data_IF_069026714158
#
_entry.id   IF_069026714158
#
_cell.length_a   1.000
_cell.length_b   1.000
_cell.length_c   1.000
_cell.angle_alpha   90.00
_cell.angle_beta   90.00
_cell.angle_gamma   90.00
#
_symmetry.space_group_name_H-M   'P 1'
#
loop_
_entity.id
_entity.type
_entity.pdbx_description
1 polymer ?
#
# COMPACT_ATOMS: atom_id res chain seq x y z
N UNK A 1 -11.68 42.89 22.12
CA UNK A 1 -10.32 42.12 21.63
C UNK A 1 -10.93 41.18 21.44
N UNK A 2 -10.09 40.60 20.26
CA UNK A 2 -10.66 39.29 19.68
C UNK A 2 -10.03 38.30 20.93
N UNK A 3 -10.64 37.36 21.27
CA UNK A 3 -10.25 35.99 22.55
C UNK A 3 -9.91 35.30 21.75
N UNK A 4 -8.95 35.08 21.14
CA UNK A 4 -8.39 33.99 20.17
C UNK A 4 -7.02 34.22 20.14
N UNK A 5 -5.91 32.72 20.40
CA UNK A 5 -4.68 32.79 20.37
C UNK A 5 -3.88 33.65 18.96
N UNK A 6 -2.69 34.19 19.33
CA UNK A 6 -2.42 34.26 17.98
C UNK A 6 -2.29 33.33 17.10
N UNK A 7 -2.61 33.35 15.82
CA UNK A 7 -2.62 32.31 14.75
C UNK A 7 -1.67 32.87 13.53
N UNK A 8 -0.68 31.98 13.02
CA UNK A 8 0.04 31.80 12.04
C UNK A 8 -0.23 31.50 10.81
N UNK A 9 -0.15 31.74 9.56
CA UNK A 9 -0.42 30.89 8.45
C UNK A 9 0.81 29.96 8.31
N UNK A 10 0.65 28.69 7.90
CA UNK A 10 1.84 28.17 7.83
C UNK A 10 1.51 27.22 6.48
N UNK A 11 2.51 26.86 5.26
CA UNK A 11 2.44 26.38 4.21
C UNK A 11 3.50 25.12 4.50
N UNK A 12 3.33 24.02 4.00
CA UNK A 12 3.91 22.55 3.88
C UNK A 12 4.24 22.43 2.79
N UNK A 13 5.13 22.01 2.06
CA UNK A 13 5.76 21.25 1.14
C UNK A 13 6.27 20.04 1.19
N UNK A 14 5.79 18.95 1.16
CA UNK A 14 6.14 17.72 1.23
C UNK A 14 6.62 17.32 -0.14
N UNK A 15 7.69 16.39 -0.40
CA UNK A 15 8.62 15.71 -1.57
C UNK A 15 7.55 14.78 -1.80
N UNK A 16 6.79 15.08 -2.99
CA UNK A 16 5.54 14.13 -3.95
C UNK A 16 6.87 13.20 -4.71
N UNK A 17 7.50 12.43 -4.87
CA UNK A 17 7.89 11.52 -5.50
C UNK A 17 7.57 10.61 -6.49
N UNK A 18 7.56 10.44 -8.03
CA UNK A 18 6.53 9.97 -8.71
C UNK A 18 6.93 8.19 -9.75
N UNK A 19 6.53 7.52 -9.90
CA UNK A 19 6.59 5.75 -10.08
C UNK A 19 5.48 6.40 -11.43
N UNK A 20 6.36 6.31 -12.76
CA UNK A 20 5.62 6.29 -14.02
C UNK A 20 4.78 4.84 -13.59
N UNK A 21 5.96 3.86 -13.82
CA UNK A 21 5.11 2.35 -14.13
C UNK A 21 5.09 2.18 -12.56
N UNK A 22 3.63 2.05 -12.24
CA UNK A 22 3.32 1.08 -10.77
C UNK A 22 3.18 -0.30 -10.80
N UNK A 23 2.29 -0.79 -11.61
CA UNK A 23 2.43 -2.03 -11.72
C UNK A 23 4.48 -2.78 -11.98
N UNK A 24 5.09 -2.23 -12.59
CA UNK A 24 6.40 -2.69 -12.65
C UNK A 24 7.55 -2.38 -11.26
N UNK A 25 6.85 -1.19 -10.52
CA UNK A 25 7.70 -1.25 -9.53
C UNK A 25 7.01 -2.11 -8.24
N UNK A 26 5.66 -2.33 -8.81
CA UNK A 26 5.48 -3.22 -7.22
C UNK A 26 5.69 -4.52 -7.72
N UNK A 27 6.25 -5.14 -8.84
CA UNK A 27 6.25 -6.46 -8.79
C UNK A 27 7.90 -6.38 -8.90
N UNK A 28 8.88 -5.26 -8.85
CA UNK A 28 9.92 -5.07 -8.65
C UNK A 28 10.49 -5.08 -7.26
N UNK A 29 9.38 -4.53 -6.24
CA UNK A 29 9.53 -4.41 -5.42
C UNK A 29 9.13 -6.13 -4.12
N UNK A 30 8.16 -6.61 -5.16
CA UNK A 30 7.91 -7.80 -4.28
C UNK A 30 8.85 -9.10 -4.64
N UNK A 31 9.72 -9.34 -6.06
CA UNK A 31 10.65 -9.91 -6.38
C UNK A 31 11.74 -9.51 -5.26
N UNK A 32 12.15 -8.90 -4.49
CA UNK A 32 12.92 -7.96 -3.41
C UNK A 32 12.81 -9.25 -1.92
N UNK A 33 11.60 -9.64 -1.85
CA UNK A 33 11.34 -10.56 -0.76
C UNK A 33 11.63 -11.48 -0.53
N UNK A 34 11.97 -12.47 -1.46
CA UNK A 34 11.84 -13.70 -1.51
C UNK A 34 11.12 -14.72 -1.09
N UNK A 35 9.56 -14.03 -1.63
CA UNK A 35 8.60 -14.86 -0.74
C UNK A 35 8.25 -16.18 -1.03
N UNK A 36 8.43 -16.91 -2.41
CA UNK A 36 8.13 -18.40 -2.43
C UNK A 36 9.11 -19.23 -1.47
N UNK A 37 10.03 -18.70 -0.65
CA UNK A 37 10.76 -19.14 0.29
C UNK A 37 10.02 -19.31 1.86
N UNK A 38 9.23 -18.34 1.71
CA UNK A 38 8.23 -18.15 2.88
C UNK A 38 6.70 -18.68 2.95
N UNK A 39 6.11 -18.05 1.36
CA UNK A 39 4.75 -18.60 0.68
C UNK A 39 5.25 -19.99 0.84
N UNK A 40 3.91 -20.77 0.98
CA UNK A 40 3.73 -22.57 0.40
C UNK A 40 2.62 -22.43 -0.75
N UNK A 41 2.31 -23.85 -1.64
CA UNK A 41 1.27 -23.67 -2.02
C UNK A 41 0.10 -23.35 -1.59
N UNK A 42 -1.05 -23.37 -1.67
CA UNK A 42 -2.46 -23.67 -0.76
C UNK A 42 -2.48 -22.56 0.32
N UNK A 43 -1.56 -22.11 1.29
CA UNK A 43 -1.56 -21.13 1.74
C UNK A 43 -2.51 -19.85 2.34
N UNK A 44 -3.50 -19.92 2.90
CA UNK A 44 -4.10 -18.68 2.70
C UNK A 44 -3.18 -17.47 3.37
N UNK A 45 -3.43 -16.18 2.45
CA UNK A 45 -2.45 -14.81 2.76
C UNK A 45 -3.61 -13.58 3.12
N UNK A 46 -3.06 -12.67 4.23
CA UNK A 46 -3.92 -11.43 3.93
C UNK A 46 -3.22 -10.32 3.45
N UNK A 47 -3.87 -9.82 2.81
CA UNK A 47 -3.53 -7.90 2.10
C UNK A 47 -3.81 -7.46 3.01
N UNK A 48 -3.71 -6.42 3.57
CA UNK A 48 -4.27 -5.14 4.39
C UNK A 48 -4.17 -4.48 3.05
N UNK A 49 -5.40 -3.15 3.29
CA UNK A 49 -5.72 -2.28 2.42
C UNK A 49 -5.82 -1.37 3.22
N UNK A 50 -5.24 -0.26 3.54
CA UNK A 50 -5.61 1.41 4.10
C UNK A 50 -6.10 2.09 2.93
N UNK A 51 -6.47 3.42 3.38
CA UNK A 51 -7.95 4.10 2.36
C UNK A 51 -7.07 5.62 2.72
N UNK A 52 -5.85 5.87 3.23
CA UNK A 52 -5.74 7.70 3.53
C UNK A 52 -3.88 7.58 2.27
N UNK A 53 -4.22 8.48 1.70
CA UNK A 53 -2.84 8.82 0.89
C UNK A 53 -2.07 8.33 -0.18
N UNK A 54 -2.91 6.82 -0.64
CA UNK A 54 -1.96 5.97 -1.40
C UNK A 54 -2.93 6.22 -2.76
N UNK A 55 -1.90 6.88 -3.91
CA UNK A 55 -2.58 6.89 -5.02
C UNK A 55 -2.31 5.48 -6.06
N UNK A 56 -2.92 5.08 -6.90
CA UNK A 56 -3.20 3.79 -7.45
C UNK A 56 -3.17 2.35 -6.27
N UNK A 57 -4.14 2.73 -5.55
CA UNK A 57 -4.43 1.69 -4.46
C UNK A 57 -4.77 0.44 -5.51
N UNK A 58 -5.85 0.36 -5.96
CA UNK A 58 -6.08 -0.69 -6.44
C UNK A 58 -4.81 -1.68 -7.47
N UNK A 59 -4.48 -0.54 -8.15
CA UNK A 59 -3.69 -1.38 -8.88
C UNK A 59 -2.32 -1.53 -8.31
N UNK A 60 -2.20 -1.32 -6.82
CA UNK A 60 -0.74 -1.74 -6.19
C UNK A 60 -1.58 -2.96 -5.83
N UNK A 61 -2.53 -3.29 -5.12
CA UNK A 61 -3.29 -4.57 -4.37
C UNK A 61 -3.59 -5.29 -5.44
N UNK A 62 -4.04 -5.07 -6.74
CA UNK A 62 -3.62 -6.21 -7.46
C UNK A 62 -2.52 -6.57 -8.27
N UNK A 63 -1.37 -5.95 -8.10
CA UNK A 63 -0.03 -6.53 -8.36
C UNK A 63 0.36 -7.62 -7.42
N UNK A 64 0.24 -7.22 -5.89
CA UNK A 64 0.07 -7.72 -5.37
C UNK A 64 -0.54 -9.31 -4.63
N UNK A 65 -2.00 -9.31 -5.21
CA UNK A 65 -2.85 -10.33 -5.19
C UNK A 65 -2.35 -11.01 -6.26
N UNK A 66 -1.78 -10.72 -7.72
CA UNK A 66 -1.58 -11.61 -8.42
C UNK A 66 -0.08 -12.41 -8.57
N UNK A 67 0.31 -11.43 -7.71
CA UNK A 67 2.29 -12.25 -7.16
C UNK A 67 1.39 -13.46 -6.32
N UNK A 68 1.10 -13.02 -5.18
CA UNK A 68 0.66 -14.27 -4.47
C UNK A 68 -0.24 -15.57 -5.12
N UNK A 69 -0.95 -15.18 -5.66
CA UNK A 69 -1.50 -16.21 -6.61
C UNK A 69 -0.66 -17.18 -7.58
N UNK A 70 0.72 -16.67 -8.31
CA UNK A 70 1.46 -16.72 -8.72
C UNK A 70 2.61 -17.81 -8.06
N UNK A 71 2.40 -17.73 -6.89
CA UNK A 71 2.88 -18.78 -5.61
C UNK A 71 1.46 -19.87 -5.29
N UNK A 72 0.75 -19.82 -6.29
CA UNK A 72 -0.50 -20.85 -5.71
C UNK A 72 -1.01 -20.40 -4.03
N UNK A 73 -0.48 -19.36 -3.97
CA UNK A 73 -1.30 -19.05 -2.38
C UNK A 73 -3.12 -18.22 -2.71
N UNK A 74 -3.45 -18.17 -1.78
CA UNK A 74 -5.24 -18.06 -1.65
C UNK A 74 -5.10 -16.58 -0.58
N UNK A 75 -4.86 -15.47 -1.73
CA UNK A 75 -5.12 -14.15 -0.87
C UNK A 75 -6.77 -13.98 -0.40
N UNK A 76 -6.78 -12.83 0.51
CA UNK A 76 -7.68 -11.72 0.43
C UNK A 76 -7.44 -10.32 1.27
N UNK A 77 -8.46 -9.87 0.98
CA UNK A 77 -7.86 -8.24 1.08
C UNK A 77 -8.97 -8.29 2.57
N UNK A 78 -7.79 -7.25 3.55
CA UNK A 78 -8.06 -7.21 4.80
C UNK A 78 -8.46 -5.75 4.94
N UNK A 79 -9.22 -4.70 5.56
CA UNK A 79 -9.22 -3.68 5.63
C UNK A 79 -8.41 -3.22 6.59
N UNK A 80 -7.65 -2.21 6.79
CA UNK A 80 -6.63 -1.75 8.06
C UNK A 80 -6.84 -0.37 7.68
N UNK A 81 -8.05 -0.38 8.47
CA UNK A 81 -8.73 1.18 8.87
C UNK A 81 -8.25 1.58 10.27
N UNK A 82 -8.65 0.43 11.29
CA UNK A 82 -8.85 0.60 12.43
C UNK A 82 -10.12 1.39 12.80
N UNK A 83 -9.93 2.54 13.65
CA UNK A 83 -10.75 3.57 14.38
C UNK A 83 -11.43 4.42 13.22
N UNK A 84 -11.25 4.32 11.99
CA UNK A 84 -11.69 5.08 10.46
C UNK A 84 -13.04 4.87 10.20
#
# INVERSE_FOLDING_TARGET
>A
MSNYPEIFRVRQHFEAPRIDDVPGEVAAQLARLNLRERIQPGQTVAVTAGSRGIANIAVIIKGIVDHLKSLDAQPFIVPAMGSH
#
